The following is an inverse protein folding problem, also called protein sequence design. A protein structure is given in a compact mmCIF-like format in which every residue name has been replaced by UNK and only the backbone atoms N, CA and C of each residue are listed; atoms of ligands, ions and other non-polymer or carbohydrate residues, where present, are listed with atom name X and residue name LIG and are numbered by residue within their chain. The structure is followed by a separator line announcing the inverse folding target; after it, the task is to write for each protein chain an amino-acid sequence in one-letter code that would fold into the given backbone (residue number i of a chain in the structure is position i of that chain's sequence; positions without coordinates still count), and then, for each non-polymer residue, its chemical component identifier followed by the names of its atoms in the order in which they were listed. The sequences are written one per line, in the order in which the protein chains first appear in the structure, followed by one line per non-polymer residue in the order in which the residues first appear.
data_IF_418181802681
#
_entry.id   IF_418181802681
#
_cell.length_a   1.000
_cell.length_b   1.000
_cell.length_c   1.000
_cell.angle_alpha   90.00
_cell.angle_beta   90.00
_cell.angle_gamma   90.00
#
_symmetry.space_group_name_H-M   'P 1'
#
loop_
_entity.id
_entity.type
_entity.pdbx_description
1 polymer ?
#
# COMPACT_ATOMS: atom_id res chain seq x y z
N UNK A 1 9.45 -11.59 30.88
CA UNK A 1 9.75 -10.24 30.41
C UNK A 1 8.78 -9.13 30.04
N UNK A 2 7.81 -9.87 28.78
CA UNK A 2 6.58 -9.10 28.30
C UNK A 2 5.88 -8.65 29.06
N UNK A 3 5.53 -9.26 29.62
CA UNK A 3 4.25 -9.19 30.84
C UNK A 3 4.66 -7.66 31.85
N UNK A 4 5.87 -8.12 31.91
CA UNK A 4 6.58 -7.09 33.29
C UNK A 4 6.60 -5.85 32.52
N UNK A 5 6.93 -5.26 31.65
CA UNK A 5 7.26 -4.39 30.63
C UNK A 5 6.49 -3.37 30.21
N UNK A 6 5.46 -3.99 29.77
CA UNK A 6 3.87 -3.13 29.88
C UNK A 6 3.31 -2.92 31.70
N UNK A 7 3.69 -3.55 32.18
CA UNK A 7 3.20 -3.53 33.68
C UNK A 7 4.08 -2.51 34.36
N UNK A 8 5.62 -2.41 33.79
CA UNK A 8 6.39 -1.29 34.75
C UNK A 8 6.25 -0.21 33.99
N UNK A 9 5.59 0.00 33.36
CA UNK A 9 4.67 1.42 32.63
C UNK A 9 3.57 2.06 33.74
N UNK A 10 4.29 2.02 34.63
CA UNK A 10 2.72 2.38 35.85
C UNK A 10 2.85 3.87 35.48
N UNK A 11 1.70 4.23 34.87
CA UNK A 11 1.64 5.94 35.05
C UNK A 11 1.34 6.50 36.55
N UNK A 12 1.92 6.70 36.86
CA UNK A 12 2.14 8.32 38.46
C UNK A 12 2.29 9.03 37.56
N UNK A 13 0.55 9.74 37.40
CA UNK A 13 0.88 11.62 37.26
C UNK A 13 1.63 12.18 38.50
N UNK A 14 2.61 12.83 38.53
CA UNK A 14 2.85 13.85 39.49
C UNK A 14 2.35 15.41 39.08
N UNK A 15 1.97 16.12 39.78
CA UNK A 15 1.08 17.27 39.14
C UNK A 15 2.09 18.40 39.51
N UNK A 16 3.05 18.26 39.16
CA UNK A 16 4.09 19.39 39.42
C UNK A 16 5.37 19.47 38.57
N UNK A 17 5.47 19.31 37.14
CA UNK A 17 6.43 20.73 36.41
C UNK A 17 5.62 20.42 34.38
N UNK A 18 4.71 21.55 34.95
CA UNK A 18 3.83 21.53 33.66
C UNK A 18 4.43 21.97 32.52
N UNK A 19 5.86 22.16 32.07
CA UNK A 19 6.46 22.89 30.78
C UNK A 19 7.63 21.78 30.49
N UNK A 20 8.26 21.16 31.31
CA UNK A 20 9.25 20.02 31.30
C UNK A 20 8.64 18.52 31.21
N UNK A 21 7.45 18.07 31.88
CA UNK A 21 6.97 17.25 32.13
C UNK A 21 6.11 16.71 30.80
N UNK A 22 5.82 17.77 30.14
CA UNK A 22 4.89 17.06 28.56
C UNK A 22 5.78 16.98 27.72
N UNK A 23 7.03 17.32 27.39
CA UNK A 23 7.98 16.86 26.51
C UNK A 23 8.07 15.31 26.98
N UNK A 24 8.64 15.62 28.22
CA UNK A 24 9.12 13.60 28.51
C UNK A 24 7.91 12.45 28.59
N UNK A 25 6.30 13.09 28.66
CA UNK A 25 5.10 12.15 28.14
C UNK A 25 5.01 11.84 26.95
N UNK A 26 5.42 13.25 26.12
CA UNK A 26 4.94 12.69 24.60
C UNK A 26 6.36 12.01 24.10
N UNK A 27 7.58 11.81 24.42
CA UNK A 27 8.41 11.07 24.21
C UNK A 27 8.33 9.24 24.52
N UNK A 28 7.51 9.43 25.64
CA UNK A 28 7.19 8.27 26.81
C UNK A 28 5.95 7.61 25.74
N UNK A 29 5.14 8.51 25.04
CA UNK A 29 3.66 7.72 23.98
C UNK A 29 4.43 7.64 22.81
N UNK A 30 5.67 7.96 22.17
CA UNK A 30 6.16 7.98 21.01
C UNK A 30 7.31 6.30 21.05
N UNK A 31 7.61 6.33 22.32
CA UNK A 31 8.45 4.96 22.20
C UNK A 31 7.49 3.74 22.80
N UNK A 32 6.34 4.08 23.73
CA UNK A 32 4.77 3.26 23.67
C UNK A 32 4.77 2.84 22.48
N UNK A 33 4.37 3.60 21.68
CA UNK A 33 3.36 4.02 19.82
C UNK A 33 4.40 2.57 18.83
N UNK A 34 5.41 3.32 19.58
CA UNK A 34 6.78 2.51 18.53
C UNK A 34 6.72 0.52 18.51
N UNK A 35 6.30 0.47 20.43
CA UNK A 35 6.12 -0.95 21.02
C UNK A 35 5.13 -1.82 20.38
N UNK A 36 3.93 -0.58 20.32
CA UNK A 36 2.78 -1.19 20.09
C UNK A 36 2.66 -1.68 18.31
N UNK A 37 2.95 -0.65 17.45
CA UNK A 37 3.11 -0.78 16.32
C UNK A 37 4.42 -2.37 16.05
N UNK A 38 5.53 -2.29 16.44
CA UNK A 38 6.43 -3.36 16.39
C UNK A 38 5.76 -4.64 16.54
N UNK A 39 4.60 -4.75 17.94
CA UNK A 39 3.87 -6.28 18.26
C UNK A 39 3.09 -6.36 16.90
N UNK A 40 2.57 -5.47 16.34
CA UNK A 40 1.49 -5.52 15.35
C UNK A 40 2.09 -5.67 14.30
N UNK A 41 3.23 -5.73 13.51
CA UNK A 41 4.11 -6.17 12.73
C UNK A 41 4.59 -7.22 12.93
N UNK A 42 5.12 -7.77 13.85
CA UNK A 42 5.21 -9.02 14.54
C UNK A 42 5.40 -10.17 14.29
N UNK A 43 3.65 -9.97 14.99
CA UNK A 43 2.31 -10.44 14.81
C UNK A 43 2.02 -11.04 13.11
N UNK A 44 2.41 -10.14 12.24
CA UNK A 44 1.49 -9.97 10.73
C UNK A 44 2.84 -10.93 10.12
N UNK A 45 4.12 -10.72 10.85
CA UNK A 45 5.20 -11.08 9.65
C UNK A 45 5.41 -12.62 10.53
N UNK A 46 4.69 -13.01 11.76
CA UNK A 46 4.77 -14.18 12.60
C UNK A 46 6.12 -14.29 12.75
N UNK A 47 6.80 -13.26 13.00
CA UNK A 47 8.12 -13.11 13.87
C UNK A 47 7.78 -12.09 14.99
N UNK A 48 8.68 -12.57 16.05
CA UNK A 48 9.16 -11.42 17.37
C UNK A 48 10.28 -10.97 16.99
N UNK A 49 10.05 -9.43 17.48
CA UNK A 49 11.12 -8.70 17.29
C UNK A 49 11.91 -8.38 18.43
N UNK A 50 13.50 -8.19 18.42
CA UNK A 50 13.86 -8.03 20.15
C UNK A 50 14.14 -6.54 19.97
N UNK A 51 13.04 -5.92 21.12
CA UNK A 51 13.09 -5.18 21.84
C UNK A 51 14.33 -4.59 22.56
N UNK A 52 15.30 -5.26 22.71
CA UNK A 52 16.25 -4.72 23.88
C UNK A 52 17.27 -3.52 23.03
N UNK A 53 17.34 -3.34 21.82
CA UNK A 53 17.63 -2.23 21.40
C UNK A 53 17.27 -0.99 22.17
N UNK A 54 15.78 -0.66 22.30
CA UNK A 54 14.67 0.45 22.85
C UNK A 54 15.05 0.60 24.02
N UNK A 55 15.86 -0.39 24.93
CA UNK A 55 16.04 -0.68 26.25
C UNK A 55 17.68 -0.09 27.07
N UNK A 56 17.88 0.68 27.66
CA UNK A 56 18.27 1.42 28.71
C UNK A 56 18.31 1.56 29.89
N UNK A 57 19.46 0.82 30.29
CA UNK A 57 18.86 0.59 32.42
C UNK A 57 20.57 1.54 32.83
N UNK A 58 19.27 2.14 33.80
CA UNK A 58 20.24 3.54 34.65
C UNK A 58 20.23 3.20 36.01
N UNK A 59 21.22 3.53 36.71
CA UNK A 59 21.33 3.25 38.35
C UNK A 59 20.23 3.74 39.15
N UNK A 60 19.69 4.45 38.49
CA UNK A 60 18.31 4.78 39.33
C UNK A 60 16.93 4.12 39.43
N UNK A 61 17.13 3.38 38.46
CA UNK A 61 15.71 3.01 37.68
C UNK A 61 15.64 2.37 36.99
N UNK A 62 14.40 1.30 36.04
CA UNK A 62 14.70 1.03 34.44
C UNK A 62 13.14 2.10 33.97
N UNK A 63 14.35 3.32 33.48
CA UNK A 63 13.50 4.56 32.23
C UNK A 63 13.55 3.59 31.48
N UNK A 64 12.52 3.67 30.15
CA UNK A 64 12.39 3.32 28.72
C UNK A 64 13.42 4.42 27.72
N UNK A 65 14.62 3.94 27.88
CA UNK A 65 15.69 4.85 27.41
C UNK A 65 15.77 4.41 25.63
N UNK A 66 15.09 4.47 24.75
CA UNK A 66 15.75 4.39 23.73
C UNK A 66 17.11 5.03 23.59
N UNK A 67 17.95 4.07 22.64
CA UNK A 67 19.11 4.94 22.18
C UNK A 67 18.92 6.32 21.00
N UNK A 68 18.44 7.00 22.01
CA UNK A 68 18.40 8.45 20.77
C UNK A 68 19.42 8.68 19.93
N UNK A 69 19.41 8.66 18.85
CA UNK A 69 20.42 8.74 17.54
C UNK A 69 20.44 7.61 17.17
N UNK A 70 20.48 6.59 17.53
CA UNK A 70 20.72 5.46 16.82
C UNK A 70 19.30 4.76 15.73
N UNK A 71 19.33 4.76 14.91
CA UNK A 71 17.99 3.95 13.60
C UNK A 71 18.32 2.66 14.35
N UNK A 72 17.00 2.22 15.03
CA UNK A 72 16.29 0.52 15.43
C UNK A 72 15.31 0.86 14.10
N UNK A 73 16.15 -0.70 13.50
CA UNK A 73 15.20 -1.54 12.17
C UNK A 73 15.23 -2.73 12.51
N UNK A 74 13.87 -3.47 12.58
CA UNK A 74 13.13 -4.74 13.14
C UNK A 74 12.82 -5.19 11.73
N UNK A 75 12.99 -6.15 11.26
CA UNK A 75 13.03 -6.59 10.11
C UNK A 75 11.78 -8.41 9.93
N UNK A 76 11.37 -8.81 8.91
CA UNK A 76 11.03 -10.18 8.99
C UNK A 76 10.92 -10.22 7.15
N UNK A 77 10.47 -11.39 7.10
CA UNK A 77 8.98 -11.43 5.50
C UNK A 77 7.87 -12.37 5.52
N UNK A 78 7.30 -11.85 4.97
CA UNK A 78 6.24 -12.34 4.78
C UNK A 78 5.32 -12.81 3.04
N UNK A 79 4.64 -13.61 3.24
CA UNK A 79 3.73 -14.31 1.58
C UNK A 79 2.63 -14.18 1.80
N UNK A 80 2.07 -13.22 1.00
CA UNK A 80 0.76 -12.97 0.72
C UNK A 80 0.95 -12.99 -1.10
N UNK A 81 -0.55 -13.32 -1.34
CA UNK A 81 -0.92 -13.63 -2.51
C UNK A 81 0.27 -14.27 -3.30
N UNK A 82 0.97 -15.78 -3.32
CA UNK A 82 1.85 -15.56 -3.93
C UNK A 82 3.48 -14.63 -4.21
N UNK A 83 3.33 -13.77 -3.22
CA UNK A 83 4.31 -12.66 -3.38
C UNK A 83 5.09 -12.46 -1.80
N UNK A 84 6.60 -12.84 -2.01
CA UNK A 84 7.12 -12.59 -0.94
C UNK A 84 7.97 -11.27 -0.97
N UNK A 85 7.89 -10.38 0.44
CA UNK A 85 8.00 -9.24 0.81
C UNK A 85 8.79 -9.41 1.99
N UNK A 86 10.18 -8.64 2.14
CA UNK A 86 10.32 -8.10 2.81
C UNK A 86 10.38 -6.83 4.28
N UNK A 87 9.70 -6.58 5.05
CA UNK A 87 9.04 -5.88 5.82
C UNK A 87 10.06 -5.58 6.87
N UNK A 88 10.03 -3.93 6.87
CA UNK A 88 11.19 -3.32 7.69
C UNK A 88 10.74 -2.03 8.44
N UNK A 89 10.49 -1.83 10.18
CA UNK A 89 10.13 -1.49 10.72
C UNK A 89 11.11 -0.50 11.03
N UNK A 90 11.06 0.92 10.63
CA UNK A 90 12.51 1.89 11.49
C UNK A 90 11.62 2.71 12.25
N UNK A 91 12.27 3.16 13.52
CA UNK A 91 12.50 3.89 14.33
C UNK A 91 13.41 5.12 14.17
N UNK A 92 12.80 6.47 13.81
CA UNK A 92 13.88 7.82 14.05
C UNK A 92 14.47 7.37 12.70
N UNK A 93 14.26 6.77 11.35
CA UNK A 93 15.14 6.98 10.36
C UNK A 93 14.79 8.55 9.64
N UNK A 94 16.22 8.72 9.09
CA UNK A 94 16.52 9.59 8.82
C UNK A 94 16.50 9.78 7.06
N UNK A 95 15.76 10.02 6.31
CA UNK A 95 15.87 10.27 4.95
C UNK A 95 17.05 11.04 4.49
N UNK A 96 17.79 11.15 4.28
CA UNK A 96 18.88 12.40 3.18
C UNK A 96 18.36 12.32 1.81
N UNK A 97 19.19 13.52 1.52
CA UNK A 97 18.54 13.85 0.06
C UNK A 97 19.56 12.70 -1.38
N UNK A 98 18.83 12.17 -2.01
CA UNK A 98 18.95 11.38 -3.12
C UNK A 98 17.95 11.19 -3.54
N UNK A 99 18.37 10.60 -5.00
CA UNK A 99 17.91 10.15 -5.98
C UNK A 99 17.53 8.74 -6.31
N UNK A 100 18.21 8.17 -5.41
CA UNK A 100 17.91 6.59 -5.78
C UNK A 100 17.33 6.05 -4.36
N UNK A 101 16.13 5.06 -4.16
CA UNK A 101 15.37 4.32 -3.21
C UNK A 101 14.75 5.15 -2.83
N UNK A 102 14.73 4.83 -1.55
CA UNK A 102 13.69 5.67 -0.17
C UNK A 102 14.73 6.73 -0.07
N UNK A 103 14.53 8.06 -0.66
CA UNK A 103 15.45 9.10 -0.21
C UNK A 103 14.51 9.88 0.02
N UNK A 104 15.23 11.50 0.38
CA UNK A 104 14.02 13.01 0.08
C UNK A 104 14.58 13.78 -0.87
N UNK A 105 13.57 14.09 -1.48
CA UNK A 105 14.05 14.76 -2.67
C UNK A 105 14.72 16.22 -2.72
N UNK A 106 14.60 16.84 -0.86
CA UNK A 106 15.29 18.16 -0.68
C UNK A 106 16.44 17.99 0.28
N UNK A 107 15.50 18.27 1.23
CA UNK A 107 16.08 18.31 2.87
C UNK A 107 16.00 16.89 3.28
N UNK A 108 16.22 16.49 4.48
CA UNK A 108 16.24 15.27 5.21
C UNK A 108 14.75 15.13 5.60
N UNK A 109 14.47 14.27 5.92
CA UNK A 109 13.29 14.00 6.43
C UNK A 109 13.64 13.35 7.10
N UNK A 110 12.94 13.29 8.62
CA UNK A 110 12.58 12.09 9.86
C UNK A 110 11.32 11.88 10.51
N UNK A 111 10.79 11.09 9.72
CA UNK A 111 9.80 10.34 10.71
C UNK A 111 9.68 9.66 11.64
N UNK A 112 8.99 9.68 12.79
CA UNK A 112 8.99 8.78 13.93
C UNK A 112 8.84 7.42 13.62
N UNK A 113 8.01 6.94 12.61
CA UNK A 113 7.93 5.68 12.32
C UNK A 113 8.01 5.10 10.86
N UNK A 114 8.35 4.16 10.39
CA UNK A 114 8.73 4.29 8.90
C UNK A 114 8.39 2.48 8.82
N UNK A 115 7.10 2.28 8.02
CA UNK A 115 7.08 0.57 7.33
C UNK A 115 7.51 0.57 5.99
N UNK A 116 9.05 -0.05 6.02
CA UNK A 116 9.37 -0.13 4.53
C UNK A 116 8.98 -2.04 3.81
N UNK A 117 8.50 -2.14 2.73
CA UNK A 117 8.14 -3.05 2.29
C UNK A 117 8.63 -3.29 1.09
N UNK A 118 9.49 -4.37 0.69
CA UNK A 118 10.76 -4.24 -0.44
C UNK A 118 9.85 -5.73 -1.07
N UNK A 119 10.58 -6.30 -2.21
CA UNK A 119 10.63 -7.58 -2.74
C UNK A 119 11.68 -8.13 -1.89
N UNK A 120 11.27 -9.77 -1.38
CA UNK A 120 12.21 -10.63 -0.89
C UNK A 120 13.45 -10.36 -1.95
N UNK A 121 14.72 -10.99 -1.78
CA UNK A 121 15.92 -11.19 -2.21
C UNK A 121 15.52 -12.27 -3.60
N UNK A 122 14.59 -13.14 -3.30
CA UNK A 122 14.60 -13.99 -4.48
C UNK A 122 13.46 -14.32 -4.82
N UNK A 123 12.20 -12.83 -4.92
CA UNK A 123 11.22 -13.06 -5.44
C UNK A 123 11.26 -12.97 -6.85
N UNK A 124 10.40 -13.61 -7.89
CA UNK A 124 10.73 -13.66 -9.23
C UNK A 124 10.01 -12.78 -9.80
N UNK A 125 9.50 -11.97 -9.26
CA UNK A 125 9.12 -10.78 -9.98
C UNK A 125 9.20 -9.52 -8.98
N UNK A 126 9.74 -8.98 -8.66
CA UNK A 126 10.33 -8.06 -7.99
C UNK A 126 9.97 -6.37 -8.68
N UNK A 127 9.30 -5.92 -6.90
CA UNK A 127 8.77 -4.28 -7.46
C UNK A 127 9.36 -3.35 -6.85
N UNK A 128 8.96 -1.81 -6.83
CA UNK A 128 9.68 -1.06 -6.49
C UNK A 128 9.23 -1.04 -4.89
N UNK A 129 9.93 -1.32 -3.83
CA UNK A 129 9.58 -0.63 -2.50
C UNK A 129 8.76 0.60 -2.39
N UNK A 130 7.65 0.35 -0.81
CA UNK A 130 7.02 1.39 -0.41
C UNK A 130 7.69 1.55 0.60
N UNK A 131 7.20 2.86 1.14
CA UNK A 131 7.59 3.21 2.23
C UNK A 131 5.83 3.65 3.30
N UNK A 132 5.63 3.49 4.36
CA UNK A 132 4.46 4.30 5.30
C UNK A 132 5.03 4.99 6.53
N UNK A 133 4.77 6.22 6.26
CA UNK A 133 4.84 6.95 7.90
C UNK A 133 4.22 6.87 8.88
N UNK A 134 4.60 7.14 9.83
CA UNK A 134 3.94 7.53 11.20
C UNK A 134 4.52 8.59 12.05
N UNK A 135 3.91 9.36 12.32
CA UNK A 135 4.26 10.59 13.58
C UNK A 135 3.43 9.89 14.56
N UNK A 136 4.28 10.24 15.82
CA UNK A 136 2.92 9.64 17.22
C UNK A 136 2.63 11.46 17.51
N UNK A 137 1.73 12.02 17.93
CA UNK A 137 1.00 12.85 18.64
C UNK A 137 0.39 12.89 19.75
N UNK A 138 1.09 13.16 21.38
CA UNK A 138 0.37 13.57 22.32
C UNK A 138 -0.01 14.21 22.45
N UNK A 139 -1.43 14.78 22.72
CA UNK A 139 -1.86 15.59 23.31
C UNK A 139 -2.96 15.57 24.37
N UNK A 140 -3.21 16.25 25.55
CA UNK A 140 -4.14 16.15 26.16
C UNK A 140 -4.26 17.62 26.72
N UNK A 141 -6.09 17.81 26.32
CA UNK A 141 -6.35 19.59 26.49
C UNK A 141 -7.26 19.03 28.15
N UNK A 142 -6.53 20.23 28.75
CA UNK A 142 -7.26 19.57 30.11
C UNK A 142 -9.01 20.76 30.53
N UNK A 143 -9.92 19.87 30.06
CA UNK A 143 -11.05 20.88 30.07
C UNK A 143 -11.20 21.41 31.39
N UNK A 144 -11.10 22.87 32.09
CA UNK A 144 -11.64 22.94 33.46
C UNK A 144 -13.30 22.87 32.96
N UNK A 145 -14.49 22.77 33.48
CA UNK A 145 -15.55 23.27 34.09
C UNK A 145 -15.43 24.08 34.36
N UNK A 146 -15.36 24.97 33.91
CA UNK A 146 -16.17 27.05 34.27
C UNK A 146 -17.86 26.71 33.81
N UNK A 147 -18.11 26.14 34.54
CA UNK A 147 -19.90 26.41 35.35
C UNK A 147 -20.08 27.51 36.71
N UNK A 148 -19.80 28.51 36.49
CA UNK A 148 -20.69 28.96 37.87
C UNK A 148 -20.77 30.55 37.42
N UNK A 149 -21.67 30.54 37.12
CA UNK A 149 -22.58 32.00 36.52
C UNK A 149 -24.43 31.47 36.53
N UNK A 150 -25.39 31.63 37.34
CA UNK A 150 -25.57 32.02 38.49
C UNK A 150 -26.32 31.56 39.73
N UNK A 151 -26.35 31.40 40.50
CA UNK A 151 -27.36 31.86 41.71
C UNK A 151 -26.71 32.09 43.17
N UNK A 152 -26.69 33.06 43.93
CA UNK A 152 -26.18 32.66 45.24
C UNK A 152 -26.49 32.45 46.00
N UNK A 153 -26.10 31.46 46.66
CA UNK A 153 -26.26 31.86 48.73
C UNK A 153 -25.50 30.58 48.99
N UNK A 154 -24.47 30.65 50.34
CA UNK A 154 -23.58 29.82 50.93
C UNK A 154 -23.88 28.61 51.03
N UNK A 155 -22.63 27.47 51.02
CA UNK A 155 -21.97 26.72 52.01
C UNK A 155 -20.94 26.19 52.21
N UNK A 156 -20.15 26.08 52.83
CA UNK A 156 -18.40 25.80 52.58
C UNK A 156 -18.64 24.52 52.39
N UNK A 157 -18.34 23.45 51.47
CA UNK A 157 -17.86 22.26 51.14
C UNK A 157 -17.12 22.39 49.79
N UNK A 158 -15.51 22.25 49.87
CA UNK A 158 -14.48 21.97 49.37
C UNK A 158 -14.56 21.14 48.10
N UNK A 159 -15.83 21.16 47.26
CA UNK A 159 -15.56 19.55 46.24
C UNK A 159 -14.69 20.36 45.27
N UNK A 160 -13.50 19.54 44.92
CA UNK A 160 -12.45 19.92 43.81
C UNK A 160 -13.00 19.16 42.75
N UNK A 161 -13.85 20.13 42.18
CA UNK A 161 -14.23 19.39 40.78
C UNK A 161 -13.88 18.63 39.97
N UNK A 162 -13.42 17.32 39.50
CA UNK A 162 -12.26 16.66 38.81
C UNK A 162 -11.80 17.08 37.75
N UNK A 163 -10.87 17.80 37.54
CA UNK A 163 -10.57 18.04 36.07
C UNK A 163 -10.51 17.18 35.20
N UNK A 164 -11.30 17.15 34.03
CA UNK A 164 -11.51 16.01 33.22
C UNK A 164 -10.67 17.00 31.84
N UNK A 165 -9.53 15.28 31.84
CA UNK A 165 -8.80 15.53 30.45
C UNK A 165 -9.26 15.39 29.70
N UNK A 166 -9.69 15.74 28.57
CA UNK A 166 -9.84 15.34 27.35
C UNK A 166 -8.83 15.44 26.19
N UNK A 167 -8.55 14.15 25.99
CA UNK A 167 -7.69 13.92 24.80
C UNK A 167 -8.17 14.32 23.52
N UNK A 168 -6.92 15.53 22.51
CA UNK A 168 -7.68 16.12 21.70
C UNK A 168 -7.09 15.14 20.67
N UNK A 169 -7.41 15.58 19.40
CA UNK A 169 -7.58 14.64 17.89
C UNK A 169 -6.03 15.35 16.87
N UNK A 170 -6.09 14.58 15.88
CA UNK A 170 -4.58 15.09 14.92
C UNK A 170 -5.41 16.74 14.75
N UNK A 171 -4.11 17.65 14.80
CA UNK A 171 -4.18 19.42 13.81
C UNK A 171 -4.42 19.16 13.16
N UNK A 172 -4.47 20.09 12.33
CA UNK A 172 -4.40 20.77 10.72
C UNK A 172 -2.50 20.21 10.53
N UNK A 173 -2.10 20.97 11.15
CA UNK A 173 -0.49 21.03 11.45
C UNK A 173 0.39 19.84 11.10
N UNK A 174 -0.12 18.67 12.58
CA UNK A 174 0.30 17.52 12.24
C UNK A 174 -0.36 16.50 10.51
N UNK A 175 -1.32 16.73 10.21
CA UNK A 175 -1.77 16.43 8.57
C UNK A 175 -1.28 16.89 7.67
N UNK A 176 -0.87 18.39 7.79
CA UNK A 176 0.03 18.91 6.57
C UNK A 176 1.50 18.47 6.72
N UNK A 177 2.14 18.01 8.20
CA UNK A 177 3.77 17.33 8.08
C UNK A 177 3.38 15.42 7.74
N UNK A 178 2.00 15.18 7.13
CA UNK A 178 1.89 13.56 6.48
C UNK A 178 1.71 13.95 5.12
N UNK A 179 1.28 14.97 4.73
CA UNK A 179 1.53 15.73 3.35
C UNK A 179 2.86 15.76 2.82
N UNK A 180 4.15 16.68 3.64
CA UNK A 180 5.10 16.71 3.57
C UNK A 180 6.03 15.61 3.84
N UNK A 181 5.79 14.74 4.36
CA UNK A 181 6.38 13.52 4.25
C UNK A 181 6.18 12.39 2.99
N UNK A 182 4.40 12.27 2.43
CA UNK A 182 4.26 11.80 1.49
C UNK A 182 4.98 12.14 0.31
N UNK A 183 4.89 13.57 0.27
CA UNK A 183 5.35 13.94 -1.08
C UNK A 183 7.18 14.27 -1.28
N UNK A 184 7.68 14.72 -0.43
CA UNK A 184 8.96 14.73 -0.06
C UNK A 184 9.52 13.67 0.26
N UNK A 185 9.51 12.42 0.55
CA UNK A 185 10.09 11.44 0.85
C UNK A 185 10.03 10.13 -0.51
N UNK A 186 10.89 9.49 -1.62
CA UNK A 186 10.85 9.15 -2.31
C UNK A 186 9.93 7.51 -2.38
N UNK A 187 8.80 7.10 -3.17
CA UNK A 187 8.23 6.01 -2.80
C UNK A 187 7.43 5.59 -1.63
N UNK A 188 6.97 7.45 -1.17
CA UNK A 188 5.91 6.89 -0.12
C UNK A 188 4.81 6.59 -0.42
N UNK A 189 4.22 5.35 0.11
CA UNK A 189 2.64 5.09 -0.79
C UNK A 189 1.40 5.67 0.93
N UNK A 190 2.39 6.03 1.55
CA UNK A 190 1.17 7.04 2.55
C UNK A 190 1.99 7.42 4.36
N UNK A 191 1.10 8.20 4.72
CA UNK A 191 1.87 8.75 6.04
C UNK A 191 0.60 9.20 7.00
N UNK A 192 0.64 8.85 8.21
CA UNK A 192 -0.54 8.49 9.15
C UNK A 192 -0.27 8.82 10.65
N UNK A 193 -0.68 9.85 11.48
CA UNK A 193 -0.87 10.53 12.54
C UNK A 193 -1.16 9.27 13.04
N UNK A 194 -0.50 8.75 14.62
CA UNK A 194 -0.52 7.91 15.57
C UNK A 194 -0.85 8.94 17.18
N UNK A 195 -2.28 9.18 17.62
CA UNK A 195 -2.60 9.71 18.49
C UNK A 195 -3.56 9.03 19.72
N UNK A 196 -3.75 9.17 21.18
CA UNK A 196 -4.13 8.53 22.03
C UNK A 196 -6.12 8.68 21.86
N UNK A 197 -6.38 9.49 20.54
CA UNK A 197 -8.04 9.85 20.47
C UNK A 197 -8.19 10.29 22.14
N UNK A 198 -9.69 11.14 21.44
CA UNK A 198 -10.45 11.52 22.13
C UNK A 198 -11.55 10.69 23.17
N UNK A 199 -11.95 10.65 24.51
CA UNK A 199 -12.74 9.95 24.84
C UNK A 199 -13.88 9.31 24.20
N UNK A 200 -14.21 10.05 23.25
CA UNK A 200 -15.98 9.85 22.36
C UNK A 200 -14.96 9.27 21.00
N UNK A 201 -13.98 9.36 20.59
CA UNK A 201 -13.48 9.01 19.10
C UNK A 201 -13.40 7.18 18.88
N UNK A 202 -14.22 6.28 18.07
CA UNK A 202 -14.33 5.15 18.65
C UNK A 202 -13.27 4.66 17.18
N UNK A 203 -13.16 5.20 16.18
CA UNK A 203 -12.66 4.99 15.04
C UNK A 203 -11.49 5.80 14.40
N UNK A 204 -10.33 5.77 13.89
CA UNK A 204 -9.88 6.48 13.06
C UNK A 204 -9.72 6.61 11.76
N UNK A 205 -9.48 7.98 11.75
CA UNK A 205 -10.12 8.66 10.33
C UNK A 205 -9.00 8.83 8.86
N UNK A 206 -9.27 7.50 8.34
CA UNK A 206 -8.70 7.83 6.91
C UNK A 206 -9.11 8.42 5.12
N UNK A 207 -8.05 8.93 4.69
CA UNK A 207 -8.53 9.67 3.58
C UNK A 207 -7.78 8.89 2.31
N UNK A 208 -8.73 7.67 1.68
CA UNK A 208 -8.03 7.42 0.51
C UNK A 208 -7.77 8.00 -0.74
N UNK A 209 -6.80 8.21 -1.27
CA UNK A 209 -6.90 8.89 -2.82
C UNK A 209 -7.92 8.30 -3.69
N UNK A 210 -8.13 7.56 -4.13
CA UNK A 210 -8.73 6.94 -5.16
C UNK A 210 -9.80 5.64 -5.04
N UNK A 211 -10.57 5.69 -3.66
CA UNK A 211 -11.02 4.41 -3.26
C UNK A 211 -10.53 3.43 -3.00
N UNK A 212 -9.38 3.20 -3.27
CA UNK A 212 -8.11 2.68 -3.15
C UNK A 212 -7.19 2.51 -1.65
N UNK A 213 -7.05 1.86 -0.71
CA UNK A 213 -6.19 1.66 0.42
C UNK A 213 -4.75 2.29 0.54
N UNK A 214 -4.09 2.25 -0.76
CA UNK A 214 -3.00 3.42 -1.26
C UNK A 214 -3.11 4.01 -2.69
N UNK A 215 -2.26 5.07 -2.71
CA UNK A 215 -1.79 5.80 -1.54
C UNK A 215 -3.08 6.38 -0.66
N UNK A 216 -2.51 7.03 0.10
CA UNK A 216 -3.24 7.24 1.25
C UNK A 216 -2.60 8.41 3.08
N UNK A 217 -3.37 8.96 3.31
CA UNK A 217 -2.94 9.94 4.14
C UNK A 217 -4.23 9.65 5.48
N UNK A 218 -4.10 9.87 6.63
CA UNK A 218 -5.01 10.16 7.88
C UNK A 218 -4.25 10.05 9.43
N UNK A 219 -5.27 9.67 10.30
CA UNK A 219 -4.84 9.21 11.61
C UNK A 219 -5.71 8.17 12.09
N UNK A 220 -4.82 7.52 12.93
CA UNK A 220 -5.25 5.86 13.98
C UNK A 220 -5.33 6.68 15.24
N UNK A 221 -6.27 5.94 16.01
CA UNK A 221 -6.38 5.92 17.58
C UNK A 221 -5.66 4.67 17.96
N UNK A 222 -4.76 5.36 19.15
CA UNK A 222 -3.65 4.12 19.80
C UNK A 222 -3.64 4.67 21.33
N UNK A 223 -4.36 4.20 22.15
CA UNK A 223 -4.50 4.27 23.61
C UNK A 223 -4.02 3.58 23.94
N UNK A 224 -3.17 4.09 24.87
CA UNK A 224 -2.69 2.97 26.31
C UNK A 224 -4.23 3.01 27.58
N UNK A 225 -3.94 1.71 28.01
CA UNK A 225 -5.14 1.15 28.61
C UNK A 225 -4.62 0.61 29.82
N UNK A 226 -5.89 0.70 31.04
CA UNK A 226 -4.77 0.59 32.46
C UNK A 226 -4.93 -1.08 32.57
N UNK A 227 -5.25 -2.18 31.81
CA UNK A 227 -5.22 -3.00 31.36
C UNK A 227 -4.25 -3.74 30.06
N UNK A 228 -2.87 -2.99 30.26
CA UNK A 228 -1.98 -2.88 29.30
C UNK A 228 -2.36 -3.47 27.91
N UNK A 229 -3.61 -3.54 27.81
CA UNK A 229 -4.17 -3.78 26.04
C UNK A 229 -4.26 -2.50 25.86
N UNK A 230 -3.81 -1.81 24.64
CA UNK A 230 -3.30 -0.96 23.88
C UNK A 230 -5.43 -0.78 22.73
N UNK A 231 -6.13 0.14 22.88
CA UNK A 231 -6.86 0.28 22.10
C UNK A 231 -6.72 0.99 21.11
N UNK A 232 -7.04 0.59 19.84
CA UNK A 232 -7.27 1.06 18.53
C UNK A 232 -5.97 0.22 17.74
N UNK A 233 -4.99 -1.00 18.38
CA UNK A 233 -4.23 -2.04 17.95
C UNK A 233 -5.23 -2.46 16.81
N UNK A 234 -6.21 -2.97 17.28
CA UNK A 234 -6.62 -4.23 16.08
C UNK A 234 -7.31 -3.03 14.72
N UNK A 235 -7.41 -2.02 14.74
CA UNK A 235 -8.03 -0.90 13.60
C UNK A 235 -6.20 -0.75 12.41
N UNK A 236 -5.31 -0.93 13.59
CA UNK A 236 -3.91 -0.48 12.90
C UNK A 236 -3.50 -1.76 12.34
N UNK A 237 -3.60 -3.15 13.06
CA UNK A 237 -3.38 -4.31 12.86
C UNK A 237 -3.94 -4.86 11.48
N UNK A 238 -5.72 -4.46 11.33
CA UNK A 238 -6.22 -4.96 9.91
C UNK A 238 -5.66 -4.01 9.05
N UNK A 239 -5.46 -2.61 9.33
CA UNK A 239 -5.26 -1.42 8.51
C UNK A 239 -3.73 -1.94 7.97
N UNK A 240 -2.49 -2.24 8.52
CA UNK A 240 -1.37 -3.34 7.89
C UNK A 240 -1.42 -4.54 7.29
N UNK A 241 -2.68 -5.07 7.40
CA UNK A 241 -2.32 -6.81 6.87
C UNK A 241 -3.04 -6.29 5.50
N UNK A 242 -4.15 -5.38 5.90
CA UNK A 242 -4.66 -4.96 4.33
C UNK A 242 -3.67 -3.98 3.50
N UNK A 243 -2.75 -3.21 3.41
CA UNK A 243 -1.41 -2.72 2.69
C UNK A 243 -0.47 -4.07 2.33
N UNK A 244 -0.59 -4.96 3.43
CA UNK A 244 0.49 -6.08 2.77
C UNK A 244 -0.13 -6.90 1.90
N UNK A 245 -1.64 -7.38 1.90
CA UNK A 245 -2.59 -7.82 0.72
C UNK A 245 -2.44 -6.86 -0.77
N UNK A 246 -2.61 -5.55 -0.37
CA UNK A 246 -2.53 -4.33 -1.40
C UNK A 246 -1.06 -4.10 -1.83
N UNK A 247 -0.21 -4.27 -1.20
CA UNK A 247 1.06 -4.61 -2.06
C UNK A 247 1.19 -5.52 -2.60
N UNK A 248 0.96 -7.20 -2.12
CA UNK A 248 0.78 -8.39 -2.75
C UNK A 248 0.02 -8.29 -4.10
N UNK A 249 -1.19 -7.42 -3.88
CA UNK A 249 -2.18 -7.46 -5.02
C UNK A 249 -1.47 -6.90 -6.30
N UNK A 250 -1.02 -6.97 -7.37
CA UNK A 250 -0.85 -6.54 -8.62
C UNK A 250 -1.30 -6.14 -9.20
N UNK A 251 -2.64 -5.95 -8.73
CA UNK A 251 -3.76 -5.79 -9.55
C UNK A 251 -3.91 -4.41 -9.15
N UNK A 252 -3.29 -3.45 -8.39
CA UNK A 252 -4.19 -2.57 -7.30
C UNK A 252 -3.63 -1.28 -8.54
N UNK A 253 -4.62 0.07 -9.08
CA UNK A 253 -4.24 1.02 -9.51
C UNK A 253 -3.13 1.46 -9.03
N UNK A 254 -2.58 1.73 -7.60
CA UNK A 254 -1.11 1.92 -7.11
C UNK A 254 -0.03 1.25 -7.92
N UNK A 255 -0.02 0.09 -7.72
CA UNK A 255 0.96 -0.89 -7.99
C UNK A 255 0.81 -0.56 -9.98
N UNK A 256 -0.05 -0.52 -10.49
CA UNK A 256 0.37 0.05 -11.64
C UNK A 256 0.84 1.25 -12.15
N UNK A 257 0.22 2.36 -11.37
CA UNK A 257 0.98 3.74 -11.20
C UNK A 257 2.46 3.80 -11.24
N UNK A 258 2.37 2.99 -10.08
CA UNK A 258 4.05 3.06 -9.76
C UNK A 258 4.80 2.64 -10.80
N UNK A 259 4.65 1.36 -11.56
CA UNK A 259 5.35 0.63 -12.62
C UNK A 259 5.66 1.76 -13.73
N UNK A 260 4.82 2.37 -14.48
CA UNK A 260 4.53 3.14 -15.17
C UNK A 260 5.55 4.35 -14.97
N UNK A 261 5.68 4.90 -13.78
CA UNK A 261 5.97 6.21 -13.18
C UNK A 261 7.51 5.63 -13.10
N UNK A 262 7.64 4.27 -12.60
CA UNK A 262 9.00 4.03 -13.00
C UNK A 262 9.61 3.94 -14.60
N UNK A 263 9.00 2.88 -15.47
CA UNK A 263 9.11 3.08 -16.29
C UNK A 263 9.71 4.17 -17.38
N UNK A 264 8.66 5.61 -16.96
CA UNK A 264 8.60 6.59 -17.96
C UNK A 264 9.90 7.66 -17.59
N UNK A 265 10.47 7.41 -16.19
CA UNK A 265 11.85 8.30 -14.99
C UNK A 265 13.17 7.13 -15.54
N UNK A 266 12.95 6.46 -15.70
CA UNK A 266 14.37 5.10 -15.87
C UNK A 266 15.09 5.98 -16.67
N UNK A 267 16.05 6.47 -16.75
CA UNK A 267 17.07 7.05 -17.25
C UNK A 267 18.17 5.86 -18.18
N UNK A 268 17.56 5.09 -17.72
CA UNK A 268 18.80 3.50 -18.99
C UNK A 268 18.14 3.76 -20.55
N UNK A 269 16.56 4.37 -20.58
CA UNK A 269 15.87 4.23 -21.99
C UNK A 269 16.09 5.31 -22.53
N UNK A 270 17.23 6.49 -22.36
CA UNK A 270 17.15 7.58 -23.20
C UNK A 270 18.30 7.24 -24.20
N UNK A 271 17.43 6.93 -24.86
CA UNK A 271 17.99 6.63 -26.48
C UNK A 271 16.87 6.54 -27.46
N UNK A 272 15.85 7.03 -27.07
CA UNK A 272 14.80 7.01 -27.81
C UNK A 272 14.21 8.65 -28.50
N UNK A 273 14.26 8.94 -29.73
CA UNK A 273 13.85 10.34 -30.27
C UNK A 273 12.44 10.44 -29.89
N UNK A 274 11.80 11.53 -29.98
CA UNK A 274 10.85 11.87 -29.89
C UNK A 274 9.94 11.84 -31.48
N UNK A 275 9.90 10.66 -31.47
CA UNK A 275 8.82 10.34 -32.87
C UNK A 275 7.61 9.96 -31.61
N UNK A 276 6.96 10.71 -32.23
CA UNK A 276 5.30 10.89 -32.45
C UNK A 276 4.56 9.90 -31.33
N UNK A 277 3.92 10.91 -30.64
CA UNK A 277 2.87 10.63 -29.51
C UNK A 277 1.79 9.70 -30.02
N UNK A 278 1.71 9.13 -31.30
CA UNK A 278 0.70 8.37 -32.52
C UNK A 278 1.00 7.00 -32.50
N UNK A 279 1.86 6.52 -31.26
CA UNK A 279 1.92 5.18 -31.24
C UNK A 279 2.21 4.92 -29.94
N UNK A 280 2.11 3.55 -29.35
CA UNK A 280 2.81 2.99 -28.31
C UNK A 280 4.15 3.13 -28.26
N UNK A 281 5.07 3.33 -27.59
CA UNK A 281 6.63 3.15 -27.01
C UNK A 281 7.12 2.20 -27.57
N UNK A 282 7.93 1.49 -28.61
CA UNK A 282 8.19 0.20 -28.69
C UNK A 282 8.57 -0.80 -27.85
N UNK A 283 9.07 -0.12 -26.20
CA UNK A 283 9.11 -0.60 -25.28
C UNK A 283 7.90 -1.11 -24.44
N UNK A 284 6.81 -0.42 -24.65
CA UNK A 284 5.51 -0.83 -24.11
C UNK A 284 5.06 -2.31 -23.72
N UNK A 285 5.03 -2.86 -22.76
CA UNK A 285 4.41 -4.24 -22.51
C UNK A 285 3.02 -3.74 -22.74
N UNK A 286 2.79 -4.62 -23.86
CA UNK A 286 1.35 -5.74 -24.16
C UNK A 286 1.05 -6.77 -23.92
N UNK A 287 -0.28 -6.74 -23.46
CA UNK A 287 -0.80 -8.50 -23.34
C UNK A 287 -1.43 -8.66 -24.31
N UNK A 288 -1.23 -10.08 -24.69
CA UNK A 288 -1.49 -10.84 -26.15
C UNK A 288 -2.63 -11.38 -25.22
N UNK A 289 -4.10 -11.08 -26.08
CA UNK A 289 -5.93 -11.62 -25.54
C UNK A 289 -6.08 -12.57 -26.61
N UNK A 290 -5.49 -13.82 -26.72
CA UNK A 290 -5.94 -14.64 -27.03
C UNK A 290 -7.89 -14.79 -27.03
N UNK A 291 -8.64 -15.22 -28.02
CA UNK A 291 -10.35 -14.60 -28.55
C UNK A 291 -10.30 -16.27 -28.91
N UNK A 292 -10.83 -17.40 -28.49
CA UNK A 292 -11.36 -18.08 -28.74
C UNK A 292 -12.20 -18.73 -29.99
N UNK A 293 -13.44 -17.60 -30.24
CA UNK A 293 -14.20 -17.99 -30.77
C UNK A 293 -15.07 -16.41 -31.03
N UNK A 294 -16.10 -16.40 -32.29
CA UNK A 294 -16.72 -14.57 -32.96
C UNK A 294 -17.65 -14.54 -31.05
N UNK A 295 -18.35 -15.62 -30.59
CA UNK A 295 -18.98 -15.34 -29.46
C UNK A 295 -18.62 -15.10 -28.33
N UNK A 296 -17.43 -15.30 -28.37
CA UNK A 296 -16.16 -14.54 -27.53
C UNK A 296 -15.85 -12.86 -27.71
N UNK A 297 -15.26 -12.75 -29.09
CA UNK A 297 -15.64 -11.52 -29.18
C UNK A 297 -16.78 -10.65 -29.26
N UNK A 298 -17.60 -11.07 -29.82
CA UNK A 298 -18.85 -10.53 -29.05
C UNK A 298 -19.21 -9.96 -28.05
N UNK A 299 -18.71 -10.97 -26.78
CA UNK A 299 -18.58 -10.95 -25.26
C UNK A 299 -17.83 -9.72 -24.87
N UNK A 300 -16.73 -9.89 -25.09
CA UNK A 300 -15.93 -8.38 -24.64
C UNK A 300 -16.34 -7.82 -25.47
N UNK A 301 -16.75 -7.00 -26.60
CA UNK A 301 -17.26 -5.60 -27.48
C UNK A 301 -18.57 -5.56 -26.52
N UNK A 302 -19.60 -6.49 -25.95
CA UNK A 302 -21.21 -6.05 -25.42
C UNK A 302 -20.43 -5.45 -24.00
N UNK A 303 -19.85 -6.28 -23.35
CA UNK A 303 -19.13 -6.06 -21.78
C UNK A 303 -18.22 -5.57 -21.42
N UNK A 304 -17.90 -5.03 -22.86
CA UNK A 304 -16.17 -4.05 -22.60
C UNK A 304 -15.43 -4.62 -21.53
N UNK A 305 -15.40 -6.13 -21.29
CA UNK A 305 -14.23 -6.91 -20.66
C UNK A 305 -13.33 -7.61 -21.18
N UNK A 306 -12.69 -8.50 -20.83
CA UNK A 306 -11.37 -9.46 -21.69
C UNK A 306 -11.26 -10.07 -19.86
N UNK A 307 -11.49 -11.52 -20.05
CA UNK A 307 -10.96 -12.46 -19.29
C UNK A 307 -9.92 -13.63 -19.67
N UNK A 308 -8.67 -13.81 -18.81
CA UNK A 308 -7.93 -14.41 -18.38
C UNK A 308 -8.49 -15.93 -17.95
N UNK A 309 -7.96 -17.11 -17.43
CA UNK A 309 -8.36 -18.50 -17.06
C UNK A 309 -7.62 -17.98 -15.51
N UNK A 310 -8.36 -18.20 -14.57
CA UNK A 310 -7.48 -18.63 -13.14
C UNK A 310 -6.69 -19.29 -12.89
N UNK A 311 -6.06 -19.42 -11.56
CA UNK A 311 -4.86 -20.43 -11.32
C UNK A 311 -5.31 -22.02 -11.16
N UNK A 312 -4.46 -22.58 -11.41
CA UNK A 312 -4.93 -24.01 -10.96
C UNK A 312 -5.49 -25.54 -12.16
N UNK A 313 -5.79 -24.71 -13.29
CA UNK A 313 -6.12 -25.13 -14.50
C UNK A 313 -4.88 -24.90 -15.55
N UNK A 314 -4.69 -25.51 -16.44
CA UNK A 314 -3.82 -25.64 -18.00
C UNK A 314 -4.02 -23.65 -18.74
N UNK A 315 -3.10 -23.14 -18.29
CA UNK A 315 -2.84 -21.63 -18.96
C UNK A 315 -4.01 -20.89 -18.34
N UNK A 316 -3.46 -21.38 -16.58
CA UNK A 316 -4.47 -20.50 -15.38
C UNK A 316 -3.38 -19.67 -14.95
N UNK A 317 -3.74 -18.40 -14.95
CA UNK A 317 -3.12 -17.19 -14.66
C UNK A 317 -3.58 -16.87 -13.10
N UNK A 318 -2.19 -16.83 -11.98
CA UNK A 318 -2.23 -16.42 -10.75
C UNK A 318 -2.71 -14.85 -10.45
N UNK A 319 -2.99 -14.86 -9.49
CA UNK A 319 -3.44 -13.29 -9.06
C UNK A 319 -2.37 -12.10 -9.39
N UNK A 320 -0.93 -12.70 -9.13
CA UNK A 320 0.63 -12.34 -9.24
C UNK A 320 1.00 -12.16 -10.36
N UNK A 321 0.41 -12.49 -11.73
CA UNK A 321 1.01 -12.67 -12.97
C UNK A 321 1.15 -11.47 -13.19
N UNK A 322 2.68 -10.82 -13.79
CA UNK A 322 3.42 -9.88 -14.46
C UNK A 322 2.41 -9.13 -15.83
N UNK A 323 1.60 -10.24 -16.05
CA UNK A 323 0.90 -10.17 -17.60
C UNK A 323 -0.45 -9.29 -16.70
N UNK A 324 -0.77 -9.01 -16.06
CA UNK A 324 -2.51 -8.23 -15.23
C UNK A 324 -1.93 -7.21 -15.15
N UNK A 325 -0.30 -6.34 -14.67
CA UNK A 325 0.45 -5.05 -14.88
C UNK A 325 -0.02 -3.97 -16.34
N UNK A 326 -0.01 -4.99 -17.41
CA UNK A 326 -0.51 -4.82 -18.46
C UNK A 326 -1.12 -3.58 -19.47
N UNK A 327 -1.09 -2.27 -19.52
CA UNK A 327 -2.09 -1.17 -19.92
C UNK A 327 -2.32 -1.48 -21.30
N UNK A 328 -2.27 -2.15 -22.18
CA UNK A 328 -2.38 -2.66 -23.68
C UNK A 328 -2.82 -3.75 -23.36
N UNK A 329 -3.77 -4.19 -24.53
CA UNK A 329 -4.02 -5.42 -24.48
C UNK A 329 -4.48 -5.48 -25.96
N UNK A 330 -3.59 -6.29 -26.99
CA UNK A 330 -4.16 -6.47 -28.21
C UNK A 330 -5.04 -7.84 -28.26
N UNK A 331 -6.40 -8.05 -28.93
CA UNK A 331 -6.96 -8.79 -28.84
C UNK A 331 -6.83 -9.23 -30.02
N UNK A 332 -6.69 -11.00 -30.34
CA UNK A 332 -6.25 -11.49 -31.61
C UNK A 332 -7.39 -13.17 -31.64
N UNK A 333 -8.13 -12.85 -32.77
CA UNK A 333 -9.02 -13.67 -33.13
C UNK A 333 -8.61 -14.68 -34.36
N UNK A 334 -8.11 -15.94 -34.49
CA UNK A 334 -7.41 -16.50 -35.39
C UNK A 334 -8.71 -17.53 -36.15
N UNK A 335 -10.27 -17.59 -35.60
CA UNK A 335 -11.41 -17.99 -36.02
C UNK A 335 -12.27 -17.35 -36.83
N UNK A 336 -11.73 -15.36 -36.34
CA UNK A 336 -13.15 -14.55 -37.26
C UNK A 336 -11.98 -13.66 -38.00
N UNK A 337 -10.87 -13.91 -38.10
CA UNK A 337 -9.65 -12.94 -38.68
C UNK A 337 -9.64 -11.54 -37.79
N UNK A 338 -9.59 -11.46 -36.72
CA UNK A 338 -9.78 -9.82 -36.06
C UNK A 338 -8.77 -9.88 -35.11
N UNK A 339 -7.86 -8.40 -35.51
CA UNK A 339 -6.64 -7.79 -34.07
C UNK A 339 -7.87 -6.58 -33.63
N UNK A 340 -7.74 -6.28 -32.23
CA UNK A 340 -7.71 -5.23 -32.20
C UNK A 340 -7.06 -4.76 -30.99
N UNK A 341 -6.77 -3.44 -30.32
CA UNK A 341 -6.03 -2.82 -29.62
C UNK A 341 -6.86 -2.09 -28.55
N UNK A 342 -6.55 -2.56 -27.19
CA UNK A 342 -7.35 -2.01 -26.14
C UNK A 342 -6.61 -1.69 -25.11
N UNK A 343 -6.87 -0.65 -24.52
CA UNK A 343 -6.29 -0.17 -23.04
C UNK A 343 -7.13 -0.94 -22.13
N UNK A 344 -6.65 -1.56 -21.11
CA UNK A 344 -7.00 -1.98 -19.78
C UNK A 344 -7.22 -0.43 -18.63
N UNK A 345 -8.38 -0.69 -18.35
CA UNK A 345 -8.86 1.00 -17.58
C UNK A 345 -9.46 -0.13 -16.21
N UNK A 346 -9.41 -0.96 -15.79
CA UNK A 346 -9.60 -1.70 -14.28
C UNK A 346 -8.46 -2.74 -13.70
N UNK A 347 -8.76 -2.63 -12.54
CA UNK A 347 -8.13 -3.93 -11.87
C UNK A 347 -8.59 -4.99 -12.58
N UNK A 348 -7.99 -6.47 -12.15
CA UNK A 348 -8.98 -7.50 -12.38
C UNK A 348 -9.37 -8.07 -11.11
N UNK A 349 -10.96 -8.58 -11.55
CA UNK A 349 -11.62 -9.02 -10.37
C UNK A 349 -11.79 -10.26 -11.07
N UNK A 350 -11.77 -11.28 -9.80
CA UNK A 350 -11.75 -12.92 -10.03
C UNK A 350 -13.83 -13.07 -10.00
N UNK A 351 -14.06 -13.59 -11.45
CA UNK A 351 -14.97 -14.09 -11.24
C UNK A 351 -15.44 -15.71 -11.72
N UNK A 352 -16.50 -15.80 -10.41
CA UNK A 352 -16.62 -17.51 -10.51
C UNK A 352 -16.86 -18.10 -12.18
N UNK A 353 -16.77 -19.25 -12.24
CA UNK A 353 -18.28 -19.87 -13.66
C UNK A 353 -19.26 -19.64 -13.36
N UNK A 354 -20.47 -19.53 -12.42
CA UNK A 354 -21.64 -19.11 -12.53
C UNK A 354 -21.59 -17.65 -12.44
N UNK A 355 -21.05 -16.58 -12.12
CA UNK A 355 -21.04 -15.22 -12.14
C UNK A 355 -20.79 -15.00 -13.97
N UNK A 356 -19.55 -15.77 -14.54
CA UNK A 356 -19.13 -15.73 -16.31
C UNK A 356 -20.57 -16.11 -17.06
N UNK A 357 -21.05 -17.30 -16.44
CA UNK A 357 -22.48 -17.82 -17.15
C UNK A 357 -23.27 -16.71 -17.06
N UNK A 358 -23.85 -16.13 -15.86
CA UNK A 358 -24.87 -14.97 -15.81
C UNK A 358 -24.65 -13.94 -16.84
N UNK A 359 -23.22 -13.59 -17.05
CA UNK A 359 -22.74 -12.90 -17.80
C UNK A 359 -23.10 -13.01 -19.26
N UNK A 360 -23.38 -14.28 -19.62
CA UNK A 360 -23.73 -14.50 -20.98
C UNK A 360 -21.81 -15.14 -21.59
N UNK A 361 -20.73 -15.00 -20.58
CA UNK A 361 -20.12 -15.57 -21.77
C UNK A 361 -20.07 -17.03 -22.10
N UNK A 362 -19.46 -17.16 -23.31
CA UNK A 362 -19.53 -18.69 -23.95
C UNK A 362 -18.62 -19.76 -23.67
N UNK A 363 -19.83 -21.06 -22.87
CA UNK A 363 -18.87 -21.72 -22.56
C UNK A 363 -17.87 -21.75 -21.17
N UNK A 364 -18.46 -20.89 -19.96
CA UNK A 364 -16.98 -20.83 -18.95
C UNK A 364 -17.43 -22.12 -18.52
N UNK A 365 -15.65 -22.40 -17.70
CA UNK A 365 -14.67 -23.75 -16.91
C UNK A 365 -14.26 -22.90 -16.21
N UNK A 366 -14.89 -23.44 -14.75
CA UNK A 366 -13.65 -22.78 -13.48
C UNK A 366 -13.65 -21.14 -13.52
N UNK A 367 -13.09 -20.37 -12.81
CA UNK A 367 -12.75 -18.75 -12.31
C UNK A 367 -11.72 -18.04 -13.32
N UNK A 368 -12.58 -17.37 -13.43
CA UNK A 368 -11.91 -16.11 -14.53
C UNK A 368 -11.17 -14.74 -13.47
N UNK A 369 -10.15 -14.10 -14.10
CA UNK A 369 -9.59 -12.82 -14.07
C UNK A 369 -10.50 -12.14 -15.47
N UNK A 370 -11.18 -10.84 -14.63
CA UNK A 370 -11.71 -9.99 -15.62
C UNK A 370 -11.22 -8.95 -15.34
N UNK A 371 -11.24 -8.03 -16.44
CA UNK A 371 -10.29 -6.57 -16.33
C UNK A 371 -11.22 -6.05 -17.41
N UNK A 372 -11.59 -5.02 -17.32
CA UNK A 372 -12.39 -3.92 -18.34
C UNK A 372 -11.57 -2.97 -19.14
N UNK A 373 -12.11 -3.06 -20.26
CA UNK A 373 -11.03 -2.66 -21.47
C UNK A 373 -11.51 -1.95 -22.14
N UNK A 374 -10.77 -0.44 -22.69
CA UNK A 374 -11.40 0.48 -23.80
C UNK A 374 -10.95 0.43 -25.25
N UNK A 375 -11.59 0.38 -26.21
CA UNK A 375 -11.04 0.06 -27.48
C UNK A 375 -10.81 1.24 -28.26
N UNK A 376 -9.14 1.07 -28.36
CA UNK A 376 -8.29 2.52 -28.92
C UNK A 376 -8.65 2.70 -30.58
N UNK A 377 -8.83 3.22 -30.92
CA UNK A 377 -9.51 3.43 -32.42
C UNK A 377 -8.24 4.08 -33.17
N UNK A 378 -7.43 3.02 -33.28
CA UNK A 378 -6.06 3.29 -34.00
C UNK A 378 -5.80 2.17 -35.12
N UNK A 379 -6.88 2.30 -35.97
CA UNK A 379 -6.91 0.79 -36.78
C UNK A 379 -5.48 1.65 -37.89
N UNK A 380 -4.24 2.19 -37.57
CA UNK A 380 -3.34 2.57 -38.54
C UNK A 380 -2.29 1.69 -37.65
N UNK A 381 -2.28 1.50 -36.76
CA UNK A 381 -1.48 0.92 -35.62
C UNK A 381 -1.38 -0.90 -35.61
N UNK A 382 -2.69 -1.10 -36.32
CA UNK A 382 -2.80 -2.74 -36.72
C UNK A 382 -2.62 -3.28 -38.06
N UNK A 383 -1.86 -2.02 -39.08
CA UNK A 383 -1.95 -2.50 -40.05
C UNK A 383 -0.72 -3.63 -40.57
N UNK A 384 -0.85 -4.14 -41.21
CA UNK A 384 -0.08 -5.67 -41.28
C UNK A 384 0.09 -6.86 -39.97
N UNK A 385 -0.69 -6.27 -39.77
CA UNK A 385 -0.79 -7.49 -38.37
C UNK A 385 -1.82 -8.62 -38.42
N UNK A 386 -1.50 -9.86 -38.66
CA UNK A 386 -2.28 -11.10 -38.93
C UNK A 386 -2.73 -11.38 -37.66
N UNK A 387 -3.99 -12.51 -37.30
CA UNK A 387 -4.29 -12.87 -36.20
C UNK A 387 -3.30 -14.13 -36.62
N UNK A 388 -2.90 -14.97 -37.34
CA UNK A 388 -2.20 -16.06 -37.63
C UNK A 388 -0.80 -16.02 -37.44
N UNK A 389 -0.20 -14.43 -37.84
CA UNK A 389 0.99 -14.59 -37.47
C UNK A 389 1.33 -14.00 -35.85
N UNK A 390 0.36 -13.96 -34.97
CA UNK A 390 0.47 -13.12 -33.69
C UNK A 390 0.10 -15.02 -33.04
N UNK A 391 -0.47 -15.99 -33.73
CA UNK A 391 -0.68 -17.17 -33.28
C UNK A 391 0.54 -17.96 -33.52
N UNK A 392 0.78 -17.19 -34.34
CA UNK A 392 2.28 -18.82 -34.82
C UNK A 392 3.37 -18.05 -33.44
N UNK A 393 3.82 -16.91 -33.16
CA UNK A 393 4.68 -16.38 -32.30
C UNK A 393 4.36 -16.87 -31.33
N UNK A 394 3.05 -17.09 -31.17
CA UNK A 394 2.52 -17.52 -28.96
C UNK A 394 3.07 -18.61 -29.16
N UNK A 395 2.73 -20.05 -30.12
CA UNK A 395 3.01 -21.23 -30.36
C UNK A 395 4.39 -21.54 -30.43
N UNK A 396 5.07 -20.53 -31.02
CA UNK A 396 6.56 -21.26 -31.24
C UNK A 396 7.36 -20.81 -29.67
N UNK A 397 6.66 -19.77 -29.47
CA UNK A 397 7.36 -19.57 -27.49
C UNK A 397 6.51 -20.48 -26.33
N UNK A 398 6.43 -22.01 -27.07
CA UNK A 398 6.06 -23.11 -26.49
C UNK A 398 4.94 -23.05 -25.54
N UNK A 399 4.42 -22.22 -25.47
CA UNK A 399 2.87 -21.89 -24.55
C UNK A 399 2.14 -22.77 -24.71
N UNK A 400 1.08 -22.66 -23.85
CA UNK A 400 -0.14 -23.61 -24.07
C UNK A 400 -1.22 -23.07 -24.44
N UNK A 401 -2.17 -23.66 -25.29
CA UNK A 401 -2.99 -22.90 -26.38
C UNK A 401 -3.80 -21.99 -25.39
N UNK A 402 -4.17 -20.52 -25.51
CA UNK A 402 -4.75 -19.39 -25.12
C UNK A 402 -4.08 -18.91 -23.68
N UNK A 403 -3.11 -19.92 -23.75
CA UNK A 403 -2.14 -19.53 -22.73
C UNK A 403 -1.74 -17.63 -22.77
N UNK A 404 -1.79 -16.57 -21.97
CA UNK A 404 -1.78 -15.08 -22.06
C UNK A 404 -0.57 -14.86 -21.89
N UNK A 405 0.00 -13.81 -22.78
CA UNK A 405 1.89 -13.31 -22.53
C UNK A 405 1.20 -11.95 -22.76
N UNK A 406 2.85 -11.56 -21.63
CA UNK A 406 3.07 -10.11 -22.19
C UNK A 406 4.27 -9.84 -22.83
N UNK A 407 4.33 -8.94 -23.76
CA UNK A 407 4.86 -8.85 -24.48
C UNK A 407 5.70 -7.26 -24.87
N UNK A 408 6.65 -6.93 -25.48
CA UNK A 408 7.16 -5.84 -26.29
C UNK A 408 6.20 -5.12 -27.91
N UNK A 409 5.69 -4.07 -27.50
CA UNK A 409 5.38 -3.87 -28.30
C UNK A 409 6.27 -3.32 -30.12
N UNK A 410 7.56 -3.32 -29.57
CA UNK A 410 8.77 -4.09 -31.12
C UNK A 410 8.58 -5.53 -31.24
N UNK A 411 7.80 -6.07 -30.47
CA UNK A 411 7.95 -7.67 -31.03
C UNK A 411 6.69 -7.45 -31.45
N UNK A 412 5.60 -7.02 -31.71
CA UNK A 412 4.62 -6.95 -32.34
C UNK A 412 4.97 -6.18 -33.27
N UNK A 413 5.86 -5.17 -33.42
CA UNK A 413 5.41 -4.57 -34.48
C UNK A 413 6.55 -5.40 -35.93
N UNK A 414 7.64 -6.35 -35.25
CA UNK A 414 8.19 -7.23 -35.95
C UNK A 414 7.60 -8.12 -36.54
N UNK A 415 6.33 -8.78 -36.35
CA UNK A 415 5.13 -9.77 -37.09
C UNK A 415 4.35 -8.76 -38.21
N UNK A 416 4.46 -7.53 -38.22
CA UNK A 416 3.84 -6.65 -39.38
C UNK A 416 4.49 -6.54 -40.23
N UNK A 417 5.65 -6.73 -40.46
CA UNK A 417 6.91 -6.86 -41.44
C UNK A 417 7.29 -7.72 -41.96
N UNK A 418 6.99 -8.94 -41.59
CA UNK A 418 7.01 -10.14 -42.61
C UNK A 418 8.45 -10.58 -42.38
N UNK A 419 9.07 -12.31 -42.42
CA UNK A 419 10.57 -12.05 -43.37
C UNK A 419 11.02 -11.13 -45.11
#
# INVERSE_FOLDING_TARGET
METEFAARLSWQSSPDVYGAGQRDVATLYEYWAFIQLSQVVANLVGHSFDLSPLVQTRSDGLTVGIRTGVETVLAGEVNRLDRRMRVELCFNRTYRRGSAGIASWTRPMRPDYSLLISPADDEPSPFEPIALHFDAKYRVDFVREIFGADNEEDSAASSKSPVRLERGGPLRDDLLKMHAYRDAIHRTAGAYVLYPGGDDEGEGRRYPEYHELLPGLGAFVLRPTDTGIASGTSALQRFISDVLDHVAARLTRHERGRYWLSEAYDTSLHGRSTQSLTSPSPEASVLLGFVKSHEHWRWIRGRRSYNVRAGGRRGGVHVGAALLSSQLLLLYCPSTQEVALTRIVSGAEEVSETGMSESGYPAPRGNYWCVQIQWLAHDQWLQGLSPHSIDTYVRNLGLEYGEPISVRWSEILSLADGP
#
